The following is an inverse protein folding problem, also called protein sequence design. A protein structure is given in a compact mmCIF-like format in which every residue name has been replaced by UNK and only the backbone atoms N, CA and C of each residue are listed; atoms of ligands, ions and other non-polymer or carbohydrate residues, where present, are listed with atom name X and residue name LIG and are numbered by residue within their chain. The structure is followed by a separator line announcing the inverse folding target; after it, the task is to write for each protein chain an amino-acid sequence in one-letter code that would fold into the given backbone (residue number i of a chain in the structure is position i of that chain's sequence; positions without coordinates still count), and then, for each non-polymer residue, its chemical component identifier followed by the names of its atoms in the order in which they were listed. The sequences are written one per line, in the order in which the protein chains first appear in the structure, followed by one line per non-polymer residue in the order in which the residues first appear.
data_IF_118245356078
#
_entry.id   IF_118245356078
#
_cell.length_a   1.000
_cell.length_b   1.000
_cell.length_c   1.000
_cell.angle_alpha   90.00
_cell.angle_beta   90.00
_cell.angle_gamma   90.00
#
_symmetry.space_group_name_H-M   'P 1'
#
loop_
_entity.id
_entity.type
_entity.pdbx_description
1 polymer ?
#
# COMPACT_ATOMS: atom_id res chain seq x y z
N UNK A 1 -17.19 27.58 -29.57
CA UNK A 1 -16.30 27.82 -28.04
C UNK A 1 -17.05 25.81 -27.81
N UNK A 2 -15.73 25.57 -26.74
CA UNK A 2 -16.08 23.99 -26.83
C UNK A 2 -14.46 23.31 -26.40
N UNK A 3 -13.24 24.22 -26.13
CA UNK A 3 -12.01 23.88 -25.69
C UNK A 3 -11.78 23.73 -24.45
N UNK A 4 -12.96 24.92 -23.64
CA UNK A 4 -12.08 25.34 -22.05
C UNK A 4 -12.99 24.12 -21.10
N UNK A 5 -13.79 23.24 -21.42
CA UNK A 5 -14.31 22.38 -20.78
C UNK A 5 -13.81 21.28 -20.28
N UNK A 6 -13.11 20.83 -21.87
CA UNK A 6 -12.28 19.28 -21.74
C UNK A 6 -11.02 19.31 -21.07
N UNK A 7 -10.35 20.95 -21.25
CA UNK A 7 -9.08 21.01 -20.48
C UNK A 7 -9.18 20.41 -18.89
N UNK A 8 -10.55 21.50 -18.39
CA UNK A 8 -10.66 21.37 -16.94
C UNK A 8 -11.26 20.12 -16.87
N UNK A 9 -11.66 18.67 -17.03
CA UNK A 9 -11.95 17.96 -17.33
C UNK A 9 -10.45 16.66 -16.91
N UNK A 10 -9.95 17.21 -17.46
CA UNK A 10 -8.46 16.52 -17.90
C UNK A 10 -7.58 16.45 -16.63
N UNK A 11 -7.25 17.76 -16.45
CA UNK A 11 -6.84 18.43 -15.21
C UNK A 11 -7.26 17.91 -13.68
N UNK A 12 -8.71 17.67 -13.57
CA UNK A 12 -9.24 17.29 -12.54
C UNK A 12 -8.83 15.56 -12.30
N UNK A 13 -9.01 14.64 -13.46
CA UNK A 13 -8.64 13.57 -13.25
C UNK A 13 -6.82 13.26 -12.81
N UNK A 14 -6.17 13.94 -13.62
CA UNK A 14 -4.54 13.87 -13.46
C UNK A 14 -4.67 14.30 -11.92
N UNK A 15 -4.76 15.54 -11.62
CA UNK A 15 -4.57 15.53 -10.20
C UNK A 15 -5.53 14.60 -8.68
N UNK A 16 -6.14 14.24 -9.37
CA UNK A 16 -7.35 13.09 -8.67
C UNK A 16 -6.51 11.75 -8.48
N UNK A 17 -5.83 11.50 -9.90
CA UNK A 17 -4.34 10.40 -9.85
C UNK A 17 -3.22 11.06 -9.53
N UNK A 18 -3.03 11.71 -9.14
CA UNK A 18 -1.77 12.00 -8.14
C UNK A 18 -2.04 12.20 -6.76
N UNK A 19 -2.96 12.66 -6.35
CA UNK A 19 -3.35 12.42 -4.83
C UNK A 19 -3.76 10.89 -4.40
N UNK A 20 -3.98 10.28 -5.24
CA UNK A 20 -4.28 9.16 -5.06
C UNK A 20 -2.77 7.97 -4.85
N UNK A 21 -2.02 8.28 -5.65
CA UNK A 21 -0.98 8.08 -6.10
C UNK A 21 0.33 8.36 -4.65
N UNK A 22 -0.13 9.47 -4.17
CA UNK A 22 0.78 9.91 -3.14
C UNK A 22 0.00 9.13 -1.82
N UNK A 23 -1.01 9.03 -1.68
CA UNK A 23 -1.73 8.42 -0.48
C UNK A 23 -1.04 6.89 -0.49
N UNK A 24 -1.47 6.15 -1.37
CA UNK A 24 -0.63 4.51 -1.76
C UNK A 24 0.59 4.58 -1.31
N UNK A 25 1.47 5.70 -1.71
CA UNK A 25 3.28 5.31 -1.63
C UNK A 25 3.12 5.40 0.30
N UNK A 26 3.01 6.64 0.14
CA UNK A 26 2.52 6.64 1.92
C UNK A 26 2.03 5.49 3.13
N UNK A 27 1.25 5.04 2.65
CA UNK A 27 0.39 3.66 3.26
C UNK A 27 1.51 2.67 2.90
N UNK A 28 2.08 2.21 1.59
CA UNK A 28 3.31 0.84 1.73
C UNK A 28 4.44 1.24 2.49
N UNK A 29 4.82 2.38 1.97
CA UNK A 29 6.33 3.24 3.00
C UNK A 29 6.04 2.63 4.50
N UNK A 30 4.94 3.09 5.06
CA UNK A 30 4.59 2.94 6.44
C UNK A 30 4.07 1.53 6.98
N UNK A 31 4.07 0.67 6.16
CA UNK A 31 3.47 -0.51 6.37
C UNK A 31 5.00 -1.71 6.20
N UNK A 32 5.86 -0.67 5.27
CA UNK A 32 6.91 -1.17 4.80
C UNK A 32 7.76 -1.25 6.27
N UNK A 33 7.53 -0.11 6.58
CA UNK A 33 8.82 0.57 7.89
C UNK A 33 8.29 -0.32 8.86
N UNK A 34 7.09 -0.65 9.68
CA UNK A 34 6.63 -1.20 10.19
C UNK A 34 7.28 -2.99 10.67
N UNK A 35 7.26 -3.45 9.11
CA UNK A 35 7.33 -5.00 8.38
C UNK A 35 9.40 -4.79 8.87
N UNK A 36 10.07 -3.94 8.86
CA UNK A 36 11.42 -4.11 8.62
C UNK A 36 11.55 -3.66 10.01
N UNK A 37 10.96 -2.67 11.22
CA UNK A 37 11.52 -3.17 12.36
C UNK A 37 11.16 -3.87 13.01
N UNK A 38 9.50 -4.76 13.00
CA UNK A 38 9.31 -5.65 13.50
C UNK A 38 9.95 -6.69 13.45
N UNK A 39 10.80 -7.25 12.33
CA UNK A 39 11.50 -8.45 11.76
C UNK A 39 10.26 -9.47 11.07
N UNK A 40 9.43 -9.06 10.28
CA UNK A 40 8.59 -9.38 9.81
C UNK A 40 9.32 -10.81 8.52
N UNK A 41 9.32 -12.27 8.80
CA UNK A 41 9.85 -13.25 8.66
C UNK A 41 9.69 -13.85 7.10
N UNK A 42 8.91 -13.36 6.11
CA UNK A 42 9.35 -13.58 5.34
C UNK A 42 9.93 -12.47 3.77
N UNK A 43 10.74 -12.78 4.08
CA UNK A 43 11.84 -11.56 2.46
C UNK A 43 10.74 -11.23 1.05
N UNK A 44 10.06 -12.39 0.70
CA UNK A 44 9.59 -12.39 -0.40
C UNK A 44 8.36 -11.38 -0.68
N UNK A 45 7.55 -11.34 0.31
CA UNK A 45 6.26 -9.88 0.79
C UNK A 45 6.50 -8.79 0.92
N UNK A 46 8.19 -8.55 2.27
CA UNK A 46 8.96 -7.12 2.06
C UNK A 46 9.36 -7.07 0.81
N UNK A 47 10.08 -7.67 -0.04
CA UNK A 47 10.42 -7.70 -1.43
C UNK A 47 9.36 -6.55 -2.34
N UNK A 48 8.33 -7.50 -2.49
CA UNK A 48 7.02 -7.01 -3.25
C UNK A 48 6.29 -5.51 -2.68
N UNK A 49 6.53 -5.17 -1.06
CA UNK A 49 5.90 -4.24 -0.94
C UNK A 49 6.90 -3.03 -1.18
N UNK A 50 8.19 -3.55 -1.06
CA UNK A 50 9.31 -2.36 -1.40
C UNK A 50 8.70 -2.26 -2.90
N UNK A 51 8.93 -3.02 -3.91
CA UNK A 51 8.98 -2.89 -4.99
C UNK A 51 7.75 -1.93 -5.38
N UNK A 52 6.71 -2.55 -4.78
CA UNK A 52 5.44 -1.34 -5.18
C UNK A 52 5.73 0.20 -4.54
N UNK A 53 6.34 -0.11 -3.64
CA UNK A 53 6.75 1.91 -2.95
C UNK A 53 7.72 2.09 -4.01
N UNK A 54 8.57 1.39 -4.53
CA UNK A 54 9.52 2.17 -5.99
C UNK A 54 8.56 2.45 -6.94
N UNK A 55 7.69 1.47 -7.54
CA UNK A 55 6.87 1.51 -8.72
C UNK A 55 5.84 2.85 -8.53
N UNK A 56 4.73 3.23 -7.04
CA UNK A 56 4.18 4.33 -6.96
C UNK A 56 4.78 5.71 -6.72
N UNK A 57 6.27 5.61 -6.25
CA UNK A 57 7.24 6.76 -6.06
C UNK A 57 7.19 7.09 -8.05
N UNK A 58 7.79 5.88 -8.30
CA UNK A 58 7.94 6.57 -9.96
C UNK A 58 6.63 6.29 -11.13
N UNK A 59 5.42 6.93 -10.28
CA UNK A 59 4.08 6.53 -10.91
C UNK A 59 3.71 5.86 -11.80
N UNK A 60 4.64 4.27 -11.49
CA UNK A 60 4.09 3.53 -12.36
C UNK A 60 3.05 1.79 -11.44
N UNK A 61 1.74 2.98 -12.01
CA UNK A 61 0.91 1.95 -11.48
C UNK A 61 0.62 0.55 -11.46
N UNK A 62 0.71 0.80 -12.71
CA UNK A 62 0.22 -1.00 -13.16
C UNK A 62 2.07 -1.82 -12.43
N UNK A 63 2.59 -1.42 -12.70
CA UNK A 63 3.92 -2.07 -12.11
C UNK A 63 3.38 -2.41 -10.13
N UNK A 64 2.91 -1.42 -9.90
CA UNK A 64 2.60 -1.12 -8.28
C UNK A 64 1.46 -2.46 -7.87
N UNK A 65 0.30 -2.33 -8.75
CA UNK A 65 -0.60 -3.60 -8.71
C UNK A 65 -0.41 -5.17 -8.92
N UNK A 66 0.70 -4.66 -9.65
CA UNK A 66 1.43 -6.26 -10.27
C UNK A 66 2.01 -6.81 -8.62
N UNK A 67 2.41 -5.92 -7.54
CA UNK A 67 3.91 -6.43 -7.08
C UNK A 67 2.81 -6.40 -6.19
N UNK A 68 1.97 -5.55 -5.78
CA UNK A 68 0.70 -5.71 -4.43
C UNK A 68 -0.10 -6.55 -4.48
N UNK A 69 -0.25 -7.44 -5.94
CA UNK A 69 -0.90 -8.65 -5.71
C UNK A 69 0.12 -9.77 -5.49
N UNK A 70 0.98 -9.71 -5.56
CA UNK A 70 2.27 -11.09 -4.99
C UNK A 70 1.62 -10.60 -3.35
N UNK A 71 1.24 -9.85 -2.57
CA UNK A 71 1.13 -10.01 -0.96
C UNK A 71 -0.30 -10.67 -1.09
N UNK A 72 -0.47 -11.71 -0.32
CA UNK A 72 -1.94 -12.72 -0.44
C UNK A 72 -2.17 -11.82 1.18
N UNK A 73 -3.60 -11.11 1.20
CA UNK A 73 -4.15 -11.12 2.39
C UNK A 73 -5.41 -11.65 2.71
N UNK A 74 -5.57 -13.02 2.69
CA UNK A 74 -6.64 -13.73 3.03
C UNK A 74 -6.47 -15.09 2.77
N UNK A 75 -6.76 -15.91 3.86
CA UNK A 75 -6.60 -17.58 3.79
C UNK A 75 -5.81 -17.79 4.98
N UNK A 76 -5.24 -19.08 4.97
CA UNK A 76 -4.38 -19.89 6.27
C UNK A 76 -2.90 -19.28 5.33
N UNK A 77 -2.01 -18.77 6.29
CA UNK A 77 -0.27 -18.81 6.17
C UNK A 77 -0.28 -17.65 5.03
N UNK A 78 -1.34 -16.77 5.17
CA UNK A 78 -0.92 -15.16 4.46
C UNK A 78 -0.26 -14.05 5.02
N UNK A 79 0.15 -12.90 4.65
CA UNK A 79 0.88 -12.11 5.17
C UNK A 79 0.54 -11.47 6.35
N UNK A 80 -1.00 -11.19 6.13
CA UNK A 80 -1.74 -10.71 7.31
C UNK A 80 -1.89 -11.37 8.39
N UNK A 81 -1.45 -12.52 8.24
CA UNK A 81 -1.42 -13.67 9.92
C UNK A 81 -0.25 -13.73 10.67
N UNK A 82 0.80 -12.99 10.34
CA UNK A 82 1.80 -12.70 11.05
C UNK A 82 1.35 -12.29 12.56
N UNK A 83 1.76 -11.96 13.29
CA UNK A 83 1.99 -11.31 14.71
C UNK A 83 3.21 -11.01 15.21
N UNK A 84 3.50 -10.11 15.23
CA UNK A 84 4.15 -8.82 15.26
C UNK A 84 4.90 -8.87 16.76
N UNK A 85 6.20 -8.30 16.82
CA UNK A 85 6.56 -9.02 18.42
C UNK A 85 6.61 -7.13 18.61
N UNK A 86 6.58 -6.99 20.42
CA UNK A 86 6.82 -5.72 20.42
C UNK A 86 8.30 -6.12 20.88
N UNK A 87 8.99 -4.52 19.70
CA UNK A 87 10.35 -4.20 19.47
C UNK A 87 10.44 -3.31 19.98
N UNK A 88 9.72 -2.12 20.70
CA UNK A 88 10.00 -0.71 21.17
C UNK A 88 9.73 -0.79 22.75
N UNK A 89 10.35 -0.02 23.97
CA UNK A 89 10.25 -0.49 25.32
C UNK A 89 8.58 0.43 25.45
N UNK A 90 7.79 1.09 24.74
CA UNK A 90 6.79 1.37 24.95
C UNK A 90 5.87 0.35 24.26
N UNK A 91 6.03 -0.45 23.61
CA UNK A 91 5.30 -1.29 23.10
C UNK A 91 4.99 -2.35 23.73
N UNK A 92 3.32 -2.72 23.34
CA UNK A 92 3.27 -4.01 23.79
C UNK A 92 2.83 -4.97 22.76
N UNK A 93 2.92 -6.18 22.40
CA UNK A 93 2.53 -6.72 21.46
C UNK A 93 1.13 -6.89 21.10
N UNK A 94 -0.32 -7.10 21.94
CA UNK A 94 -1.29 -6.33 21.01
C UNK A 94 -1.20 -5.08 20.50
N UNK A 95 -0.47 -4.16 20.95
CA UNK A 95 -0.73 -2.77 20.18
C UNK A 95 -0.12 -3.11 19.01
N UNK A 96 1.17 -3.33 19.01
CA UNK A 96 2.00 -4.17 17.68
C UNK A 96 0.96 -4.93 16.29
N UNK A 97 0.40 -5.80 16.49
CA UNK A 97 -0.38 -6.31 16.54
C UNK A 97 -1.68 -5.21 15.56
N UNK A 98 -2.10 -4.44 16.82
CA UNK A 98 -3.07 -3.62 15.97
C UNK A 98 -2.97 -2.41 14.96
N UNK A 99 -1.33 -1.85 15.15
CA UNK A 99 -0.98 -0.87 14.06
C UNK A 99 -0.61 -2.30 12.98
N UNK A 100 -0.34 -2.87 13.10
CA UNK A 100 -0.34 -4.29 11.95
C UNK A 100 -1.60 -4.08 10.90
N UNK A 101 -2.58 -4.62 11.74
CA UNK A 101 -3.52 -4.84 11.13
C UNK A 101 -4.52 -3.33 10.50
N UNK A 102 -3.95 -2.31 10.95
CA UNK A 102 -4.22 -0.79 10.66
C UNK A 102 -3.56 -0.48 9.43
N UNK A 103 -2.16 -0.62 9.16
CA UNK A 103 -1.40 -0.41 8.06
C UNK A 103 -1.48 -1.13 6.68
N UNK A 104 -1.65 -2.07 7.28
CA UNK A 104 -2.02 -3.87 6.28
C UNK A 104 -3.62 -3.43 5.66
N UNK A 105 -4.35 -3.18 6.36
CA UNK A 105 -6.13 -2.55 5.98
C UNK A 105 -5.91 -1.52 5.24
N UNK A 106 -5.04 -0.22 6.31
CA UNK A 106 -5.15 0.76 5.26
C UNK A 106 -4.88 0.91 3.78
N UNK A 107 -3.57 -0.03 3.47
CA UNK A 107 -2.86 0.38 2.64
C UNK A 107 -3.68 -0.38 1.31
N UNK A 108 -4.16 -2.10 1.84
CA UNK A 108 -5.21 -2.32 0.90
C UNK A 108 -6.24 -1.72 0.11
N UNK A 109 -6.90 -1.08 1.10
CA UNK A 109 -8.01 -0.22 0.66
C UNK A 109 -7.47 0.45 -0.09
N UNK A 110 -6.53 1.44 -0.05
CA UNK A 110 -5.61 2.38 -1.09
C UNK A 110 -5.63 1.47 -2.37
N UNK A 111 -4.77 0.59 -2.10
CA UNK A 111 -4.26 -0.04 -3.51
C UNK A 111 -5.58 -0.56 -4.51
N UNK A 112 -6.58 -0.80 -3.93
CA UNK A 112 -7.67 -1.13 -4.04
C UNK A 112 -8.03 -0.42 -5.34
N UNK A 113 -8.42 0.70 -5.42
CA UNK A 113 -8.39 1.79 -6.03
C UNK A 113 -8.00 2.19 -7.24
N UNK A 114 -6.83 1.11 -7.40
CA UNK A 114 -6.02 0.77 -8.77
C UNK A 114 -6.25 -0.14 -9.25
N UNK A 115 -7.04 -1.06 -8.27
CA UNK A 115 -6.99 -2.61 -9.22
C UNK A 115 -8.47 -2.34 -9.78
N UNK A 116 -9.86 -1.64 -8.88
CA UNK A 116 -11.17 -1.44 -9.17
C UNK A 116 -11.62 -0.83 -10.78
N UNK A 117 -10.74 -0.20 -11.45
CA UNK A 117 -10.93 0.47 -12.74
C UNK A 117 -11.33 -0.87 -13.80
N UNK A 118 -11.59 -1.88 -13.86
CA UNK A 118 -12.51 -2.54 -14.44
C UNK A 118 -13.53 -2.83 -14.43
N UNK A 119 -14.42 -1.69 -14.69
CA UNK A 119 -15.90 -2.25 -15.12
C UNK A 119 -16.37 -1.16 -16.41
#
# INVERSE_FOLDING_TARGET
MGRTGYYNKLRKKERYSDTHCMSQLKATQALLKFCSEHGHATDEYIVAIASCAEALENKNIEQAVKDYQKVPLGGNNCFNDWYPPAVYEHETETYALAVFEALTINWSRLMALSTDNKT
#
